data_IF_845940378514
#
_entry.id   IF_845940378514
#
_cell.length_a   1.000
_cell.length_b   1.000
_cell.length_c   1.000
_cell.angle_alpha   90.00
_cell.angle_beta   90.00
_cell.angle_gamma   90.00
#
_symmetry.space_group_name_H-M   'P 1'
#
loop_
_entity.id
_entity.type
_entity.pdbx_description
1 polymer ?
#
# COMPACT_ATOMS: atom_id res chain seq x y z
N UNK A 1 -16.32 7.59 -7.17
CA UNK A 1 -14.76 7.63 -6.93
C UNK A 1 -14.34 7.20 -5.45
N UNK A 2 -13.27 6.63 -5.22
CA UNK A 2 -12.52 6.26 -3.71
C UNK A 2 -11.36 6.60 -3.79
N UNK A 3 -10.60 6.78 -2.92
CA UNK A 3 -9.49 7.30 -2.18
C UNK A 3 -8.98 5.98 -1.45
N UNK A 4 -8.38 5.28 -2.21
CA UNK A 4 -7.27 3.94 -1.55
C UNK A 4 -5.71 4.38 -1.50
N UNK A 5 -5.76 3.39 -0.19
CA UNK A 5 -4.09 3.93 -0.03
C UNK A 5 -3.61 2.62 0.23
N UNK A 6 -2.61 2.19 -0.72
CA UNK A 6 -1.84 0.86 -0.34
C UNK A 6 -0.62 0.78 0.41
N UNK A 7 -0.21 0.10 1.45
CA UNK A 7 0.84 0.41 2.27
C UNK A 7 1.66 -0.93 1.84
N UNK A 8 2.73 -1.39 1.32
CA UNK A 8 3.42 -2.22 0.44
C UNK A 8 4.91 -2.39 1.13
N UNK A 9 5.71 -3.70 1.15
CA UNK A 9 7.07 -3.64 1.03
C UNK A 9 7.55 -3.20 0.03
N UNK A 10 8.90 -3.26 0.13
CA UNK A 10 9.84 -2.55 -1.08
C UNK A 10 9.84 -3.47 -2.38
N UNK A 11 10.03 -4.36 -1.83
CA UNK A 11 9.79 -5.89 -3.43
C UNK A 11 8.35 -6.25 -3.69
N UNK A 12 7.54 -5.06 -3.01
CA UNK A 12 5.98 -5.89 -3.91
C UNK A 12 6.00 -4.56 -4.44
N UNK A 13 6.13 -3.43 -4.24
CA UNK A 13 5.74 -1.74 -4.68
C UNK A 13 6.09 -2.18 -6.30
N UNK A 14 6.67 -2.40 -6.96
CA UNK A 14 6.78 -2.76 -8.34
C UNK A 14 5.75 -3.44 -8.98
N UNK A 15 5.30 -4.48 -8.59
CA UNK A 15 3.86 -5.25 -8.45
C UNK A 15 2.63 -4.54 -8.52
N UNK A 16 2.26 -3.99 -7.13
CA UNK A 16 1.59 -3.14 -7.32
C UNK A 16 1.16 -2.48 -8.07
N UNK A 17 2.25 -1.34 -8.18
CA UNK A 17 2.13 -0.06 -9.44
C UNK A 17 2.06 -0.52 -10.98
N UNK A 18 2.35 -2.03 -11.21
CA UNK A 18 1.51 -2.36 -12.29
C UNK A 18 0.05 -2.92 -12.38
N UNK A 19 0.00 -3.49 -10.87
CA UNK A 19 -1.45 -3.90 -10.76
C UNK A 19 -2.60 -2.27 -11.09
N UNK A 20 -2.38 -1.85 -10.52
CA UNK A 20 -3.18 -0.53 -9.64
C UNK A 20 -3.38 0.61 -11.15
N UNK A 21 -2.44 0.19 -11.95
CA UNK A 21 -2.05 1.25 -13.17
C UNK A 21 -2.72 1.60 -14.43
N UNK A 22 -3.34 -0.05 -14.52
CA UNK A 22 -4.54 0.16 -15.31
C UNK A 22 -6.45 0.79 -14.96
N UNK A 23 -5.89 1.11 -13.51
CA UNK A 23 -7.77 1.44 -12.47
C UNK A 23 -7.56 2.42 -12.39
N UNK A 24 -8.31 2.96 -13.39
CA UNK A 24 -8.45 5.23 -13.41
C UNK A 24 -9.64 5.51 -12.80
N UNK A 25 -10.53 4.27 -12.09
CA UNK A 25 -12.13 4.86 -11.51
C UNK A 25 -11.79 5.29 -9.96
N UNK A 26 -10.23 4.96 -9.47
CA UNK A 26 -10.49 5.09 -7.94
C UNK A 26 -8.96 6.39 -8.13
N UNK A 27 -9.05 7.12 -7.00
CA UNK A 27 -7.75 7.47 -6.75
C UNK A 27 -6.78 6.47 -5.88
N UNK A 28 -5.60 5.94 -6.41
CA UNK A 28 -5.04 4.94 -5.68
C UNK A 28 -3.29 5.39 -5.23
N UNK A 29 -3.05 5.58 -4.25
CA UNK A 29 -1.73 5.81 -3.71
C UNK A 29 -1.44 4.88 -2.95
N UNK A 30 0.13 4.88 -3.12
CA UNK A 30 1.09 3.63 -2.54
C UNK A 30 2.33 4.14 -1.70
N UNK A 31 2.43 3.56 -0.70
CA UNK A 31 3.15 3.79 0.24
C UNK A 31 4.06 2.73 0.38
N UNK A 32 5.62 3.03 0.33
CA UNK A 32 6.59 1.84 0.78
C UNK A 32 6.50 1.96 2.45
N UNK A 33 6.59 1.06 2.89
CA UNK A 33 6.85 0.50 4.31
C UNK A 33 8.03 0.55 4.30
N UNK A 34 9.13 0.75 5.63
CA UNK A 34 10.49 0.61 5.59
C UNK A 34 10.47 -1.01 6.01
N UNK A 35 10.63 -2.09 5.25
CA UNK A 35 10.68 -3.68 4.96
C UNK A 35 10.62 -4.00 3.54
N UNK A 36 11.53 -4.75 3.09
CA UNK A 36 11.51 -5.74 2.10
C UNK A 36 10.38 -6.38 1.63
N UNK A 37 9.07 -7.69 2.81
CA UNK A 37 8.31 -7.97 2.42
C UNK A 37 6.90 -7.28 3.12
N UNK A 38 5.65 -6.77 2.69
CA UNK A 38 5.00 -6.21 3.40
C UNK A 38 4.34 -7.41 4.49
N UNK A 39 4.31 -9.02 4.33
CA UNK A 39 4.35 -9.55 5.66
C UNK A 39 5.07 -9.09 7.42
N UNK A 40 5.95 -8.41 6.93
CA UNK A 40 6.70 -7.52 8.03
C UNK A 40 6.07 -6.61 8.64
N UNK A 41 5.08 -5.78 7.73
CA UNK A 41 4.36 -4.34 8.48
C UNK A 41 3.87 -4.67 9.73
N UNK A 42 4.65 -4.32 10.67
CA UNK A 42 4.06 -4.26 12.03
C UNK A 42 3.20 -3.31 12.38
N UNK A 43 2.26 -3.25 13.14
CA UNK A 43 1.22 -2.21 13.97
C UNK A 43 2.12 -0.33 14.09
N UNK A 44 3.07 -0.80 14.27
CA UNK A 44 3.91 0.58 15.14
C UNK A 44 4.44 1.26 13.74
N UNK A 45 4.87 0.46 12.91
CA UNK A 45 5.17 1.03 11.43
C UNK A 45 3.82 1.54 10.63
N UNK A 46 2.93 0.95 10.72
CA UNK A 46 1.41 1.27 10.00
C UNK A 46 1.38 2.91 10.54
N UNK A 47 1.65 2.77 11.85
CA UNK A 47 0.85 4.05 12.97
C UNK A 47 1.99 5.37 12.22
N UNK A 48 3.08 4.82 12.02
CA UNK A 48 3.81 6.09 11.80
C UNK A 48 3.67 6.36 10.64
N UNK A 49 3.46 5.55 9.35
CA UNK A 49 2.96 5.93 7.94
C UNK A 49 1.84 6.88 8.10
N UNK A 50 0.68 6.83 8.61
CA UNK A 50 -0.47 7.18 8.97
C UNK A 50 -0.50 8.23 9.60
N UNK A 51 0.57 8.21 10.60
CA UNK A 51 0.67 9.65 11.23
C UNK A 51 1.29 10.93 10.42
N UNK A 52 2.17 10.57 9.15
CA UNK A 52 3.01 11.25 8.25
C UNK A 52 1.93 11.88 7.29
N UNK A 53 0.99 11.20 7.27
CA UNK A 53 -0.41 11.44 5.72
C UNK A 53 -1.67 11.95 6.73
N UNK A 54 -2.48 12.99 6.15
CA UNK A 54 -3.99 12.94 6.05
C UNK A 54 -4.83 12.01 6.29
N UNK A 55 -4.73 11.02 7.09
CA UNK A 55 -5.67 9.66 7.11
C UNK A 55 -7.04 9.77 5.95
N UNK A 56 -7.99 11.73 6.92
CA UNK A 56 -9.06 11.55 6.50
C UNK A 56 -9.51 11.98 4.85
N UNK A 57 -8.35 12.01 4.22
CA UNK A 57 -7.96 11.71 2.80
C UNK A 57 -8.92 10.36 1.91
N UNK A 58 -8.41 9.11 2.88
CA UNK A 58 -8.88 8.06 2.13
C UNK A 58 -9.68 7.48 3.14
N UNK A 59 -10.67 6.83 2.03
CA UNK A 59 -11.49 5.99 2.36
C UNK A 59 -11.55 4.26 2.73
N UNK A 60 -9.95 4.08 2.19
CA UNK A 60 -9.79 2.85 2.48
C UNK A 60 -8.47 3.05 2.54
N UNK A 61 -7.46 1.82 3.45
CA UNK A 61 -6.55 1.65 3.78
C UNK A 61 -5.91 0.15 3.87
N UNK A 62 -5.32 -0.24 2.45
CA UNK A 62 -4.74 -1.88 2.42
C UNK A 62 -3.67 -1.65 2.79
N UNK A 63 -3.58 -3.38 3.38
CA UNK A 63 -2.61 -3.79 4.16
C UNK A 63 -1.81 -5.01 3.11
N UNK A 64 -1.42 -5.02 1.75
CA UNK A 64 -1.15 -6.39 1.39
C UNK A 64 -0.40 -6.95 2.11
N UNK A 65 -0.87 -8.41 2.00
CA UNK A 65 -0.14 -9.77 2.93
C UNK A 65 1.41 -9.63 1.41
N UNK A 66 1.60 -11.09 2.09
CA UNK A 66 2.92 -11.87 0.81
C UNK A 66 1.99 -11.64 -0.87
N UNK A 67 2.32 -10.95 -1.26
CA UNK A 67 2.17 -11.16 -3.13
C UNK A 67 2.95 -12.01 -3.31
N UNK A 68 3.36 -12.89 -3.92
CA UNK A 68 3.80 -13.90 -4.20
C UNK A 68 2.70 -14.18 -5.80
N UNK A 69 2.96 -13.83 -7.10
CA UNK A 69 2.63 -14.37 -8.05
C UNK A 69 3.61 -15.38 -8.00
N UNK A 70 3.21 -17.54 -8.10
CA UNK A 70 3.82 -18.20 -8.50
C UNK A 70 4.48 -17.71 -10.21
N UNK A 71 5.60 -17.90 -10.09
CA UNK A 71 6.43 -17.51 -11.63
C UNK A 71 6.46 -18.93 -12.18
#
# INVERSE_FOLDING_TARGET
MINILIITGQNSYGIIEKIVYPYDKHNIDIKIAPVSVSAFISEQMVDKIIASINKDNYDLILLPGFVQWDT
#
